data_IF_363426315479
#
_entry.id   IF_363426315479
#
_cell.length_a   1.000
_cell.length_b   1.000
_cell.length_c   1.000
_cell.angle_alpha   90.00
_cell.angle_beta   90.00
_cell.angle_gamma   90.00
#
_symmetry.space_group_name_H-M   'P 1'
#
loop_
_entity.id
_entity.type
_entity.pdbx_description
1 polymer ?
#
# COMPACT_ATOMS: atom_id res chain seq x y z
N UNK A 1 -38.16 -6.04 -49.87
CA UNK A 1 -37.19 -6.76 -51.39
C UNK A 1 -35.95 -6.07 -51.21
N UNK A 2 -35.27 -6.54 -50.28
CA UNK A 2 -34.10 -6.46 -49.77
C UNK A 2 -33.99 -7.76 -49.41
N UNK A 3 -32.92 -8.59 -49.92
CA UNK A 3 -32.03 -9.92 -49.74
C UNK A 3 -31.36 -9.64 -48.43
N UNK A 4 -31.48 -10.75 -47.42
CA UNK A 4 -30.52 -11.08 -46.49
C UNK A 4 -30.43 -12.99 -46.11
N UNK A 5 -29.22 -13.20 -47.20
CA UNK A 5 -29.27 -14.58 -47.35
C UNK A 5 -28.30 -14.90 -46.53
N UNK A 6 -28.75 -15.84 -45.73
CA UNK A 6 -27.95 -17.27 -45.71
C UNK A 6 -26.84 -16.98 -45.07
N UNK A 7 -25.90 -17.76 -43.85
CA UNK A 7 -24.95 -17.66 -43.92
C UNK A 7 -25.03 -18.86 -42.47
N UNK A 8 -25.71 -20.21 -42.71
CA UNK A 8 -25.58 -20.95 -41.40
C UNK A 8 -24.66 -21.53 -41.68
N UNK A 9 -23.39 -21.09 -40.46
CA UNK A 9 -22.09 -22.30 -40.51
C UNK A 9 -22.17 -23.32 -40.41
N UNK A 10 -21.77 -24.81 -41.21
CA UNK A 10 -22.02 -26.11 -41.46
C UNK A 10 -22.03 -27.32 -40.30
N UNK A 11 -22.90 -27.78 -39.71
CA UNK A 11 -22.82 -28.44 -38.83
C UNK A 11 -21.84 -29.85 -38.65
N UNK A 12 -20.74 -30.12 -39.69
CA UNK A 12 -19.49 -30.59 -39.96
C UNK A 12 -18.36 -30.53 -38.88
N UNK A 13 -17.86 -29.06 -38.49
CA UNK A 13 -16.67 -29.29 -37.66
C UNK A 13 -17.09 -29.03 -36.25
N UNK A 14 -18.26 -29.54 -35.76
CA UNK A 14 -18.24 -30.21 -33.97
C UNK A 14 -17.90 -31.45 -33.81
N UNK A 15 -17.49 -32.37 -34.94
CA UNK A 15 -17.02 -33.63 -34.37
C UNK A 15 -15.47 -33.93 -34.01
N UNK A 16 -15.01 -33.37 -34.15
CA UNK A 16 -13.54 -33.32 -34.09
C UNK A 16 -13.02 -32.87 -32.23
N UNK A 17 -13.81 -32.05 -31.81
CA UNK A 17 -14.13 -31.48 -30.42
C UNK A 17 -14.36 -32.33 -29.33
N UNK A 18 -14.91 -33.77 -29.77
CA UNK A 18 -15.39 -34.43 -28.77
C UNK A 18 -14.43 -35.35 -28.03
N UNK A 19 -13.31 -35.90 -28.78
CA UNK A 19 -12.59 -37.05 -28.87
C UNK A 19 -11.24 -36.61 -28.14
N UNK A 20 -10.81 -35.62 -27.91
CA UNK A 20 -9.35 -34.89 -27.51
C UNK A 20 -9.30 -34.52 -26.43
N UNK A 21 -10.66 -34.08 -25.69
CA UNK A 21 -10.94 -33.33 -24.26
C UNK A 21 -10.59 -34.32 -22.96
N UNK A 22 -10.75 -35.65 -22.81
CA UNK A 22 -10.91 -36.88 -22.17
C UNK A 22 -9.50 -37.15 -21.46
N UNK A 23 -8.67 -37.25 -22.85
CA UNK A 23 -7.03 -37.65 -22.62
C UNK A 23 -6.19 -36.27 -21.81
N UNK A 24 -6.71 -34.68 -21.77
CA UNK A 24 -5.84 -34.00 -21.35
C UNK A 24 -5.86 -33.95 -19.53
N UNK A 25 -7.44 -34.31 -19.42
CA UNK A 25 -7.73 -34.24 -17.76
C UNK A 25 -6.77 -35.18 -17.19
N UNK A 26 -6.57 -36.43 -17.57
CA UNK A 26 -6.32 -37.77 -17.13
C UNK A 26 -4.73 -37.02 -16.43
N UNK A 27 -3.99 -36.24 -17.08
CA UNK A 27 -2.47 -36.26 -17.01
C UNK A 27 -2.19 -35.29 -15.89
N UNK A 28 -3.36 -34.15 -15.53
CA UNK A 28 -2.71 -33.59 -14.26
C UNK A 28 -3.54 -34.04 -12.92
N UNK A 29 -3.69 -35.89 -13.13
CA UNK A 29 -3.84 -36.24 -11.90
C UNK A 29 -2.95 -36.90 -11.22
N UNK A 30 -1.49 -36.63 -11.94
CA UNK A 30 -0.56 -37.43 -11.53
C UNK A 30 0.67 -36.89 -10.34
N UNK A 31 0.59 -35.67 -10.13
CA UNK A 31 1.51 -34.72 -9.34
C UNK A 31 1.22 -34.17 -7.83
N UNK A 32 0.23 -35.06 -7.32
CA UNK A 32 0.09 -34.72 -5.46
C UNK A 32 0.42 -35.88 -4.87
N UNK A 33 1.42 -36.18 -5.19
CA UNK A 33 2.29 -37.22 -4.23
C UNK A 33 3.02 -36.52 -2.96
N UNK A 34 1.85 -36.36 -1.77
CA UNK A 34 2.54 -35.78 -1.01
C UNK A 34 4.09 -36.11 -0.51
N UNK A 35 4.60 -34.95 -0.76
CA UNK A 35 6.26 -34.99 0.01
C UNK A 35 5.83 -34.35 1.63
N UNK A 36 6.14 -35.26 1.96
CA UNK A 36 5.70 -35.24 3.56
C UNK A 36 6.57 -34.44 4.00
N UNK A 37 6.38 -33.32 4.24
CA UNK A 37 7.53 -32.54 4.66
C UNK A 37 7.93 -32.98 5.46
N UNK A 38 9.36 -32.60 5.71
CA UNK A 38 10.07 -33.25 6.70
C UNK A 38 9.73 -32.04 8.06
N UNK A 39 9.29 -32.21 9.46
CA UNK A 39 8.94 -31.91 10.66
C UNK A 39 10.12 -30.19 10.70
N UNK A 40 9.77 -29.35 10.43
CA UNK A 40 10.81 -28.19 10.66
C UNK A 40 11.43 -28.35 11.90
N UNK A 41 13.06 -28.32 11.78
CA UNK A 41 13.66 -28.50 12.80
C UNK A 41 13.41 -27.29 14.14
N UNK A 42 12.96 -27.60 14.97
CA UNK A 42 12.54 -26.38 15.87
C UNK A 42 13.50 -25.82 16.75
N UNK A 43 14.71 -26.11 16.20
CA UNK A 43 16.57 -26.27 17.11
C UNK A 43 16.59 -25.11 16.19
N UNK A 44 16.39 -24.77 15.15
CA UNK A 44 17.04 -23.75 13.93
C UNK A 44 16.23 -22.61 14.35
N UNK A 45 14.89 -22.35 14.73
CA UNK A 45 13.92 -21.42 15.56
C UNK A 45 14.69 -20.77 16.71
N UNK A 46 14.91 -21.77 17.61
CA UNK A 46 15.42 -20.92 18.51
C UNK A 46 16.65 -20.24 18.07
N UNK A 47 17.73 -20.53 17.71
CA UNK A 47 18.92 -19.09 17.24
C UNK A 47 18.46 -18.02 16.71
N UNK A 48 17.04 -18.08 16.00
CA UNK A 48 16.41 -16.49 15.56
C UNK A 48 15.94 -16.00 16.91
N UNK A 49 15.23 -17.05 17.66
CA UNK A 49 15.22 -16.32 19.24
C UNK A 49 16.16 -15.89 20.18
N UNK A 50 16.87 -16.29 20.02
CA UNK A 50 17.86 -15.87 20.61
C UNK A 50 19.04 -14.77 20.23
N UNK A 51 19.16 -14.43 19.02
CA UNK A 51 19.28 -13.86 18.63
C UNK A 51 18.36 -12.23 18.38
N UNK A 52 17.00 -12.12 18.45
CA UNK A 52 16.32 -11.51 18.65
C UNK A 52 16.12 -11.16 20.30
N UNK A 53 16.77 -11.71 21.70
CA UNK A 53 16.62 -11.44 23.04
C UNK A 53 16.98 -9.55 23.48
N UNK A 54 18.12 -9.33 22.33
CA UNK A 54 18.79 -7.93 23.05
C UNK A 54 18.13 -6.97 22.11
N UNK A 55 17.06 -7.14 21.64
CA UNK A 55 16.72 -6.41 20.26
C UNK A 55 15.51 -5.59 21.46
N UNK A 56 15.87 -3.83 20.99
CA UNK A 56 15.45 -2.92 21.86
C UNK A 56 13.89 -2.64 20.61
N UNK A 57 12.88 -2.34 21.55
CA UNK A 57 11.44 -1.95 21.15
C UNK A 57 11.21 -0.55 20.80
N UNK A 58 10.71 0.24 20.23
CA UNK A 58 10.67 1.25 19.67
C UNK A 58 11.90 2.17 19.18
N UNK A 59 12.43 1.32 18.74
CA UNK A 59 13.82 2.01 17.78
C UNK A 59 13.27 2.17 16.26
N UNK A 60 13.78 2.88 15.50
CA UNK A 60 12.76 3.20 14.40
C UNK A 60 13.96 2.29 13.35
N UNK A 61 14.54 1.89 13.49
CA UNK A 61 15.53 0.85 12.66
C UNK A 61 14.78 -0.61 12.43
N UNK A 62 15.55 -1.40 10.96
CA UNK A 62 15.24 -2.84 11.06
C UNK A 62 16.02 -3.72 11.03
N UNK A 63 18.00 -2.85 11.42
CA UNK A 63 19.05 -3.29 10.90
C UNK A 63 19.05 -3.92 12.60
N UNK A 64 18.46 -5.11 13.06
CA UNK A 64 18.85 -6.72 13.73
C UNK A 64 19.19 -7.53 13.42
N UNK A 65 20.12 -8.34 14.02
CA UNK A 65 20.38 -9.82 13.27
C UNK A 65 19.23 -10.58 13.68
N UNK A 66 19.12 -10.82 14.38
CA UNK A 66 17.80 -11.61 14.46
C UNK A 66 16.53 -11.15 13.66
N UNK A 67 16.00 -10.01 13.10
CA UNK A 67 15.46 -9.53 11.96
C UNK A 67 15.77 -10.59 10.25
N UNK A 68 16.80 -9.87 9.79
CA UNK A 68 17.75 -11.10 8.96
C UNK A 68 17.72 -12.39 8.98
N UNK A 69 18.12 -12.95 10.24
CA UNK A 69 17.79 -14.38 10.33
C UNK A 69 16.45 -15.14 10.04
N UNK A 70 15.74 -14.66 10.28
CA UNK A 70 14.26 -14.73 9.92
C UNK A 70 13.96 -14.68 8.76
N UNK A 71 14.15 -13.66 7.98
CA UNK A 71 14.43 -13.63 6.17
C UNK A 71 14.83 -14.48 5.71
N UNK A 72 16.03 -14.79 6.01
CA UNK A 72 17.27 -16.48 5.64
C UNK A 72 16.24 -17.24 5.96
N UNK A 73 15.96 -17.81 7.38
CA UNK A 73 15.40 -18.95 7.52
C UNK A 73 13.95 -19.29 6.87
N UNK A 74 13.07 -18.27 6.53
CA UNK A 74 11.71 -18.25 5.94
C UNK A 74 12.39 -18.68 4.62
N UNK A 75 13.15 -18.06 3.29
CA UNK A 75 13.72 -18.51 2.19
C UNK A 75 14.22 -19.51 2.36
N UNK A 76 15.05 -20.07 3.43
CA UNK A 76 15.45 -21.59 3.49
C UNK A 76 14.45 -22.87 3.48
N UNK A 77 13.33 -22.77 3.97
CA UNK A 77 12.12 -23.30 4.33
C UNK A 77 11.27 -22.79 4.12
N UNK A 78 10.83 -23.17 2.36
CA UNK A 78 9.45 -22.75 2.64
C UNK A 78 8.39 -23.49 2.90
N UNK A 79 8.09 -24.51 3.60
CA UNK A 79 6.96 -25.57 3.80
C UNK A 79 6.73 -24.82 5.29
N UNK A 80 7.39 -24.12 5.34
CA UNK A 80 7.47 -23.57 7.32
C UNK A 80 6.13 -23.20 8.09
N UNK A 81 5.16 -22.73 7.17
CA UNK A 81 3.84 -22.44 7.63
C UNK A 81 2.92 -24.00 6.74
N UNK A 82 3.21 -24.39 6.32
CA UNK A 82 2.74 -25.81 5.72
C UNK A 82 1.95 -26.34 6.67
N UNK A 83 1.96 -26.81 7.74
CA UNK A 83 1.51 -27.72 8.48
C UNK A 83 0.31 -27.09 9.55
N UNK A 84 0.43 -25.56 9.98
CA UNK A 84 0.08 -24.90 10.50
C UNK A 84 -1.06 -23.99 10.15
N UNK A 85 -2.65 -23.75 10.18
CA UNK A 85 -3.57 -23.19 9.33
C UNK A 85 -4.01 -22.08 9.85
N UNK A 86 -3.46 -20.83 9.36
CA UNK A 86 -4.25 -19.62 10.08
C UNK A 86 -5.44 -19.42 9.51
N UNK A 87 -6.03 -19.92 8.68
CA UNK A 87 -7.33 -19.90 8.37
C UNK A 87 -8.27 -20.27 9.83
N UNK A 88 -7.78 -21.49 10.70
CA UNK A 88 -8.18 -22.23 11.61
C UNK A 88 -7.70 -21.07 13.20
N UNK A 89 -6.54 -20.91 12.96
CA UNK A 89 -6.40 -20.03 14.51
C UNK A 89 -6.97 -18.20 14.26
N UNK A 90 -7.34 -18.12 15.67
CA UNK A 90 -7.52 -17.00 15.76
C UNK A 90 -6.59 -16.12 15.52
N UNK A 91 -6.71 -14.52 14.98
CA UNK A 91 -5.22 -13.69 14.76
C UNK A 91 -5.45 -13.24 15.93
N UNK A 92 -4.16 -12.83 16.67
CA UNK A 92 -3.65 -12.23 17.35
C UNK A 92 -4.06 -10.54 17.49
N UNK A 93 -4.53 -10.66 18.25
CA UNK A 93 -5.09 -9.01 18.63
C UNK A 93 -3.88 -7.84 18.53
N UNK A 94 -3.47 -6.90 17.86
CA UNK A 94 -1.73 -6.27 17.70
C UNK A 94 -1.60 -5.94 19.22
N UNK A 95 -2.52 -5.26 20.04
CA UNK A 95 -2.79 -4.71 20.99
C UNK A 95 -1.86 -5.78 22.15
N UNK A 96 -1.83 -6.67 22.16
CA UNK A 96 -0.77 -8.02 22.71
C UNK A 96 0.43 -7.79 22.30
N UNK A 97 0.95 -8.05 21.28
CA UNK A 97 2.26 -7.67 20.73
C UNK A 97 2.89 -6.45 21.16
N UNK A 98 2.06 -5.07 21.06
CA UNK A 98 2.56 -4.27 21.68
C UNK A 98 2.69 -4.00 23.39
N UNK A 99 1.83 -4.64 23.59
CA UNK A 99 1.94 -4.59 25.68
C UNK A 99 2.69 -5.59 26.11
N UNK A 100 3.16 -6.40 25.14
CA UNK A 100 4.24 -8.12 25.99
C UNK A 100 4.56 -8.39 24.50
N UNK A 101 5.17 -7.66 24.18
CA UNK A 101 6.63 -7.88 22.71
C UNK A 101 7.11 -9.02 23.37
N UNK A 102 8.37 -9.23 24.46
CA UNK A 102 9.09 -10.52 24.40
C UNK A 102 8.12 -11.69 24.73
N UNK A 103 6.68 -11.85 25.01
CA UNK A 103 6.13 -13.05 24.83
C UNK A 103 6.18 -13.36 23.94
N UNK A 104 6.38 -12.87 22.82
CA UNK A 104 5.46 -13.47 21.10
C UNK A 104 7.06 -13.07 20.46
N UNK A 105 7.86 -12.67 20.81
CA UNK A 105 10.05 -12.08 20.14
C UNK A 105 9.92 -13.74 19.82
N UNK A 106 10.39 -13.59 18.27
CA UNK A 106 10.69 -14.67 17.62
C UNK A 106 9.29 -15.95 17.39
N UNK A 107 8.42 -15.61 18.25
CA UNK A 107 7.26 -16.48 18.02
C UNK A 107 6.25 -16.63 16.43
N UNK A 108 5.34 -18.03 15.99
CA UNK A 108 4.69 -17.81 15.13
C UNK A 108 3.37 -17.20 15.42
N UNK A 109 2.72 -16.37 14.80
CA UNK A 109 1.89 -15.44 15.62
C UNK A 109 0.78 -15.30 13.78
N UNK A 110 -0.25 -15.19 13.72
CA UNK A 110 -1.47 -15.16 12.90
C UNK A 110 -2.05 -14.17 12.52
N UNK A 111 -1.62 -13.01 12.01
CA UNK A 111 -2.12 -11.62 12.40
C UNK A 111 -3.04 -11.15 10.81
N UNK A 112 -3.93 -9.99 11.21
CA UNK A 112 -4.95 -9.56 10.48
C UNK A 112 -4.67 -8.12 10.22
N UNK A 113 -4.69 -7.42 9.32
CA UNK A 113 -4.81 -6.07 9.15
C UNK A 113 -5.51 -5.38 7.47
N UNK A 114 -5.83 -4.30 7.49
CA UNK A 114 -5.77 -3.64 6.01
C UNK A 114 -4.42 -2.97 5.96
N UNK A 115 -4.75 -3.58 3.96
CA UNK A 115 -3.07 -3.62 3.34
C UNK A 115 -3.51 -1.70 3.39
N UNK A 116 -2.87 -1.16 3.98
CA UNK A 116 -2.50 0.44 3.89
C UNK A 116 -1.50 0.80 2.26
N UNK A 117 -0.20 0.33 2.86
CA UNK A 117 0.79 0.87 1.71
C UNK A 117 1.36 -0.72 1.36
N UNK A 118 1.90 -0.41 0.08
CA UNK A 118 3.15 -1.65 -0.77
C UNK A 118 4.14 -0.14 -0.80
N UNK A 119 5.33 -1.11 -0.43
CA UNK A 119 6.78 -0.24 -0.75
C UNK A 119 7.21 -0.98 -1.48
N UNK A 120 8.51 -0.33 -2.69
CA UNK A 120 9.13 -1.18 -3.94
C UNK A 120 9.55 -1.54 -3.14
N UNK A 121 10.11 -3.14 -3.81
CA UNK A 121 10.82 -3.89 -3.84
C UNK A 121 12.53 -3.60 -3.48
N UNK A 122 12.90 -4.15 -2.71
CA UNK A 122 14.51 -3.54 -2.14
C UNK A 122 15.57 -4.67 -2.09
N UNK A 123 16.54 -4.41 -2.02
CA UNK A 123 18.02 -5.60 -1.65
C UNK A 123 18.70 -5.03 -0.67
N UNK A 124 18.91 -5.81 0.72
CA UNK A 124 20.01 -5.35 1.65
C UNK A 124 21.12 -5.81 1.27
N UNK A 125 21.77 -4.27 0.62
CA UNK A 125 23.06 -4.35 0.24
C UNK A 125 24.23 -5.38 1.17
N UNK A 126 24.17 -5.42 2.19
CA UNK A 126 25.06 -5.98 3.22
C UNK A 126 25.01 -7.61 3.17
N UNK A 127 23.70 -8.13 3.12
CA UNK A 127 23.49 -9.37 2.74
C UNK A 127 22.17 -9.67 1.40
N UNK A 128 23.79 -9.77 1.00
CA UNK A 128 22.76 -10.54 -0.95
C UNK A 128 22.25 -11.95 -0.94
N UNK A 129 22.62 -12.79 0.48
CA UNK A 129 21.88 -13.92 0.47
C UNK A 129 20.32 -13.53 0.58
N UNK A 130 19.46 -12.81 0.82
CA UNK A 130 18.73 -12.75 1.48
C UNK A 130 17.49 -12.10 0.18
N UNK A 131 18.52 -11.80 -0.72
CA UNK A 131 18.01 -11.53 -2.62
C UNK A 131 16.66 -10.46 -1.73
N UNK A 132 15.92 -10.36 -2.50
CA UNK A 132 14.68 -9.17 -2.60
C UNK A 132 13.41 -9.10 -1.16
N UNK A 133 13.41 -8.29 -1.00
CA UNK A 133 12.48 -7.94 0.07
C UNK A 133 11.41 -7.06 -0.17
N UNK A 134 10.10 -7.38 0.17
CA UNK A 134 8.93 -6.06 0.29
C UNK A 134 8.45 -5.62 1.71
N UNK A 135 8.60 -4.59 1.73
CA UNK A 135 7.61 -3.92 3.39
C UNK A 135 6.08 -3.79 2.36
N UNK A 136 5.55 -4.53 3.31
CA UNK A 136 3.64 -3.90 3.46
C UNK A 136 3.82 -3.40 5.04
N UNK A 137 2.86 -2.16 4.74
CA UNK A 137 2.49 -1.79 6.14
C UNK A 137 1.03 -1.84 6.44
N UNK A 138 0.34 -2.53 7.48
CA UNK A 138 -0.97 -2.79 7.49
C UNK A 138 -1.59 -1.46 8.54
N UNK A 139 -2.98 -1.73 8.34
CA UNK A 139 -3.42 -0.73 9.52
C UNK A 139 -4.82 -1.95 10.26
N UNK A 140 -4.94 -1.61 11.31
CA UNK A 140 -6.04 -1.90 12.23
C UNK A 140 -7.58 -0.98 12.20
N UNK A 141 -8.51 -2.08 12.45
CA UNK A 141 -9.91 -0.99 12.32
C UNK A 141 -10.22 -0.50 13.71
N UNK A 142 -9.88 1.05 13.19
CA UNK A 142 -10.51 1.83 14.82
C UNK A 142 -9.38 2.22 15.63
N UNK A 143 -7.93 1.80 14.84
CA UNK A 143 -6.53 2.21 15.81
C UNK A 143 -6.04 2.71 14.87
N UNK A 144 -4.56 3.38 15.46
CA UNK A 144 -3.92 4.29 14.58
C UNK A 144 -2.42 3.09 14.81
N UNK A 145 -2.07 2.03 14.94
CA UNK A 145 -1.40 1.17 15.24
C UNK A 145 -1.00 0.86 13.54
N UNK A 146 0.19 1.02 12.95
CA UNK A 146 0.62 0.27 12.23
C UNK A 146 1.77 -1.06 12.13
N UNK A 147 0.89 -2.21 11.65
CA UNK A 147 2.26 -3.20 11.56
C UNK A 147 2.86 -3.23 10.51
N UNK A 148 4.05 -3.65 10.53
CA UNK A 148 4.86 -3.96 8.90
C UNK A 148 5.56 -5.05 8.89
N UNK A 149 4.93 -5.71 7.94
CA UNK A 149 5.04 -6.98 7.56
C UNK A 149 6.50 -7.07 6.34
N UNK A 150 7.37 -7.25 6.26
CA UNK A 150 8.27 -7.95 5.52
C UNK A 150 8.27 -9.15 5.05
N UNK A 151 8.03 -9.03 3.45
CA UNK A 151 7.71 -10.45 2.96
C UNK A 151 9.17 -10.85 2.08
N UNK A 152 9.36 -12.13 2.35
CA UNK A 152 10.46 -12.79 1.49
C UNK A 152 9.87 -13.28 0.12
N UNK A 153 8.63 -13.89 -0.10
CA UNK A 153 7.88 -13.88 -1.62
C UNK A 153 7.31 -12.72 -2.00
N UNK A 154 7.35 -12.46 -3.13
CA UNK A 154 6.14 -11.80 -3.93
C UNK A 154 4.92 -12.05 -3.54
N UNK A 155 4.17 -10.66 -2.65
CA UNK A 155 2.43 -10.57 -2.48
C UNK A 155 1.79 -11.13 -3.43
N UNK A 156 0.89 -12.08 -3.39
CA UNK A 156 -0.26 -12.05 -4.06
C UNK A 156 -0.78 -10.27 -4.40
N UNK A 157 -1.51 -10.38 -5.74
CA UNK A 157 -2.47 -8.82 -6.23
C UNK A 157 -3.57 -8.56 -5.25
N UNK A 158 -2.74 -7.88 -4.20
CA UNK A 158 -4.25 -7.27 -3.43
C UNK A 158 -3.89 -5.72 -3.68
N UNK A 159 -5.58 -4.86 -3.20
CA UNK A 159 -5.38 -3.34 -3.49
C UNK A 159 -5.30 -3.04 -1.78
N UNK A 160 -4.89 -1.92 -1.81
CA UNK A 160 -4.91 -1.08 -0.83
C UNK A 160 -6.35 -1.02 -0.52
N UNK A 161 -6.51 -1.01 1.28
CA UNK A 161 -7.85 -1.20 2.20
C UNK A 161 -8.40 -2.79 1.59
N UNK A 162 -7.88 -3.77 1.38
CA UNK A 162 -8.25 -5.14 1.37
C UNK A 162 -7.66 -5.47 2.46
N UNK A 163 -8.70 -6.83 3.76
CA UNK A 163 -8.53 -7.29 4.57
C UNK A 163 -7.58 -8.43 4.32
N UNK A 164 -6.19 -8.57 4.61
CA UNK A 164 -5.46 -9.44 4.77
C UNK A 164 -5.20 -10.53 5.50
N UNK A 165 -4.72 -11.61 6.04
CA UNK A 165 -4.33 -12.36 7.31
C UNK A 165 -2.56 -12.86 6.61
N UNK A 166 -1.58 -13.20 7.79
CA UNK A 166 -1.01 -13.89 7.27
C UNK A 166 -0.05 -14.14 8.72
N UNK A 167 0.61 -15.12 8.40
CA UNK A 167 1.56 -16.11 9.37
C UNK A 167 3.59 -15.58 9.34
N UNK A 168 3.35 -14.80 10.48
CA UNK A 168 4.51 -13.95 10.42
C UNK A 168 5.60 -14.65 11.76
N UNK A 169 6.60 -14.20 11.34
CA UNK A 169 7.35 -14.18 12.94
C UNK A 169 7.20 -12.93 13.60
N UNK A 170 6.88 -12.69 14.52
CA UNK A 170 6.78 -11.01 15.23
C UNK A 170 8.40 -11.00 15.44
N UNK A 171 9.21 -10.18 15.15
CA UNK A 171 10.44 -9.63 15.39
C UNK A 171 10.14 -8.89 16.49
N UNK A 172 9.72 -7.47 16.69
CA UNK A 172 9.75 -6.05 17.77
C UNK A 172 8.50 -5.25 17.34
N UNK A 173 8.28 -4.45 18.00
CA UNK A 173 7.65 -3.18 18.72
C UNK A 173 8.59 -2.17 17.83
N UNK A 174 8.15 -1.39 16.69
CA UNK A 174 9.09 -0.43 16.08
C UNK A 174 8.30 0.99 16.37
N UNK A 175 8.99 1.60 15.86
CA UNK A 175 8.90 3.37 15.77
C UNK A 175 8.19 3.04 14.19
N UNK A 176 7.56 4.63 14.16
CA UNK A 176 7.19 5.34 12.45
C UNK A 176 6.91 6.45 12.70
N UNK A 177 7.56 6.94 11.82
CA UNK A 177 6.67 8.57 11.74
C UNK A 177 6.17 8.23 10.01
N UNK A 178 4.82 8.40 10.34
CA UNK A 178 3.76 8.49 8.94
C UNK A 178 4.20 9.48 7.73
N UNK A 179 3.85 9.79 6.76
CA UNK A 179 3.93 11.11 5.83
C UNK A 179 3.71 11.85 6.14
N UNK A 180 2.41 12.35 7.40
CA UNK A 180 1.83 13.76 8.12
C UNK A 180 2.76 14.15 8.74
N UNK A 181 4.32 12.93 9.32
CA UNK A 181 5.12 13.69 10.55
C UNK A 181 4.31 13.10 12.02
N UNK A 182 3.10 11.99 11.64
CA UNK A 182 2.59 11.59 13.11
C UNK A 182 2.95 10.59 13.64
N UNK A 183 3.78 10.48 14.69
CA UNK A 183 4.79 9.22 14.99
C UNK A 183 3.67 8.62 15.47
N UNK A 184 4.19 7.19 15.67
CA UNK A 184 4.07 5.92 15.92
C UNK A 184 4.43 4.90 16.36
N UNK A 185 3.99 4.02 16.91
CA UNK A 185 4.47 2.28 16.69
C UNK A 185 3.60 1.50 16.83
N UNK A 186 4.18 0.17 16.34
CA UNK A 186 3.45 -1.15 15.61
C UNK A 186 4.60 -2.39 15.48
N UNK A 187 3.99 -3.67 15.46
CA UNK A 187 4.77 -4.80 15.54
C UNK A 187 5.69 -4.52 14.42
N UNK A 188 6.82 -5.39 14.11
CA UNK A 188 7.29 -5.68 12.53
C UNK A 188 7.50 -7.26 12.55
N UNK A 189 6.60 -7.64 11.46
CA UNK A 189 7.05 -9.17 11.57
C UNK A 189 7.41 -9.44 9.91
N UNK A 190 8.05 -11.09 9.88
CA UNK A 190 8.20 -11.39 8.77
C UNK A 190 7.95 -12.48 8.54
N UNK A 191 7.27 -12.51 7.06
CA UNK A 191 6.42 -13.30 6.36
C UNK A 191 6.94 -14.02 5.24
N UNK A 192 6.05 -15.32 4.77
CA UNK A 192 6.17 -15.58 3.17
C UNK A 192 5.34 -14.67 2.41
N UNK A 193 4.55 -14.81 3.19
CA UNK A 193 2.88 -14.19 1.71
C UNK A 193 2.10 -14.01 2.77
N UNK A 194 0.83 -13.63 2.47
CA UNK A 194 -0.40 -13.09 3.07
C UNK A 194 -1.48 -13.47 2.00
N UNK A 195 -2.33 -13.77 2.67
CA UNK A 195 -3.83 -13.98 1.87
C UNK A 195 -4.63 -12.45 2.08
N UNK A 196 -5.84 -13.00 1.00
CA UNK A 196 -6.39 -11.97 0.97
C UNK A 196 -7.77 -12.39 1.38
N UNK A 197 -8.33 -12.51 2.33
CA UNK A 197 -9.53 -12.71 3.08
C UNK A 197 -10.74 -11.50 2.54
N UNK A 198 -10.60 -10.69 2.40
CA UNK A 198 -11.68 -9.52 1.57
C UNK A 198 -10.83 -8.56 0.72
N UNK A 199 -11.26 -8.55 -0.25
CA UNK A 199 -10.97 -7.64 -1.14
C UNK A 199 -11.38 -6.35 -1.04
N UNK A 200 -10.41 -5.18 -0.84
CA UNK A 200 -10.78 -3.97 -0.32
C UNK A 200 -12.65 -3.57 -1.24
N UNK A 201 -13.65 -3.64 -0.68
CA UNK A 201 -14.78 -3.18 -1.20
C UNK A 201 -14.26 -2.34 -2.41
N UNK A 202 -15.19 -2.65 -3.13
CA UNK A 202 -14.85 -2.11 -4.62
C UNK A 202 -15.61 -0.65 -4.50
N UNK A 203 -14.89 0.13 -3.97
CA UNK A 203 -14.80 1.52 -4.66
C UNK A 203 -14.44 1.30 -6.23
N UNK A 204 -15.11 0.98 -7.18
CA UNK A 204 -14.29 0.14 -8.46
C UNK A 204 -13.24 0.91 -8.76
N UNK A 205 -11.93 0.01 -9.40
CA UNK A 205 -12.54 0.21 -11.12
C UNK A 205 -13.80 0.77 -11.04
N UNK A 206 -13.77 2.10 -10.94
CA UNK A 206 -13.91 2.98 -12.32
C UNK A 206 -12.87 2.21 -13.06
N UNK A 207 -13.28 1.29 -13.75
CA UNK A 207 -13.13 1.13 -14.99
C UNK A 207 -13.71 2.62 -15.47
N UNK A 208 -12.44 2.99 -15.48
CA UNK A 208 -12.78 4.93 -16.94
C UNK A 208 -13.87 3.98 -17.86
N UNK A 209 -15.55 4.27 -16.99
CA UNK A 209 -16.48 4.17 -17.44
C UNK A 209 -16.38 4.77 -19.03
N UNK A 210 -16.04 4.51 -20.23
CA UNK A 210 -15.66 5.57 -21.13
C UNK A 210 -16.24 6.52 -21.31
N UNK A 211 -16.28 7.91 -20.70
CA UNK A 211 -16.92 8.84 -20.61
C UNK A 211 -18.44 8.92 -21.12
N UNK A 212 -19.42 8.72 -20.75
CA UNK A 212 -20.48 8.54 -21.30
C UNK A 212 -20.52 9.30 -22.66
N UNK A 213 -21.27 9.12 -23.45
CA UNK A 213 -20.52 9.74 -24.91
C UNK A 213 -22.07 11.35 -23.95
N UNK A 214 -22.85 11.21 -23.67
CA UNK A 214 -23.47 12.58 -23.18
C UNK A 214 -22.66 13.39 -22.49
N UNK A 215 -21.76 13.02 -21.87
CA UNK A 215 -20.74 13.93 -20.56
C UNK A 215 -19.88 14.24 -21.15
N UNK A 216 -19.22 13.90 -22.26
CA UNK A 216 -18.40 14.69 -23.23
C UNK A 216 -19.04 15.97 -23.92
N UNK A 217 -20.61 15.26 -24.13
CA UNK A 217 -21.04 16.67 -25.42
C UNK A 217 -21.59 17.62 -24.43
N UNK A 218 -21.64 17.57 -22.90
CA UNK A 218 -22.15 18.54 -21.68
C UNK A 218 -20.96 18.93 -21.33
N UNK A 219 -19.51 18.50 -21.71
CA UNK A 219 -18.32 19.37 -20.71
C UNK A 219 -18.04 20.25 -22.57
N UNK A 220 -18.29 19.88 -23.83
CA UNK A 220 -17.58 20.71 -24.41
C UNK A 220 -19.33 21.33 -24.72
N UNK A 221 -20.27 21.55 -24.43
CA UNK A 221 -21.54 22.27 -24.83
C UNK A 221 -21.04 23.85 -23.54
N UNK A 222 -20.54 23.27 -22.37
CA UNK A 222 -20.08 24.00 -20.80
C UNK A 222 -19.13 24.98 -21.75
N UNK A 223 -17.89 24.08 -22.30
CA UNK A 223 -16.78 24.99 -23.00
C UNK A 223 -17.47 26.15 -23.74
N UNK A 224 -18.08 26.00 -24.83
CA UNK A 224 -18.51 26.74 -25.72
C UNK A 224 -19.61 27.32 -25.26
N UNK A 225 -20.50 27.64 -24.55
CA UNK A 225 -21.05 28.88 -23.79
C UNK A 225 -19.62 29.86 -23.16
N UNK A 226 -18.80 29.05 -21.96
CA UNK A 226 -18.08 29.99 -21.45
C UNK A 226 -17.45 30.66 -22.51
N UNK A 227 -17.13 30.55 -23.41
CA UNK A 227 -16.36 31.29 -24.64
C UNK A 227 -17.30 31.82 -25.63
N UNK A 228 -18.10 31.73 -25.77
CA UNK A 228 -19.28 32.16 -26.11
C UNK A 228 -19.78 33.68 -25.24
N UNK A 229 -19.90 33.32 -23.92
CA UNK A 229 -20.00 34.54 -22.89
C UNK A 229 -18.98 35.58 -22.54
N UNK A 230 -17.56 34.83 -22.64
CA UNK A 230 -16.21 35.54 -22.55
C UNK A 230 -15.88 36.58 -24.32
N UNK A 231 -16.31 36.30 -25.19
CA UNK A 231 -16.83 37.13 -26.47
C UNK A 231 -17.68 38.13 -26.13
N UNK A 232 -19.01 37.82 -25.79
CA UNK A 232 -20.11 38.77 -25.63
C UNK A 232 -19.49 39.94 -24.66
N UNK A 233 -19.09 39.18 -23.57
CA UNK A 233 -18.68 40.50 -22.40
C UNK A 233 -17.34 41.43 -22.80
N UNK A 234 -16.65 40.99 -23.97
CA UNK A 234 -15.37 41.09 -24.49
C UNK A 234 -15.96 42.67 -25.33
N UNK A 235 -17.12 42.12 -26.28
CA UNK A 235 -17.64 43.00 -27.41
C UNK A 235 -18.56 44.02 -26.50
N UNK A 236 -19.27 43.72 -25.37
CA UNK A 236 -19.87 44.80 -24.97
C UNK A 236 -18.87 46.20 -23.77
N UNK A 237 -17.90 45.38 -23.52
CA UNK A 237 -16.41 45.78 -23.04
C UNK A 237 -16.12 47.36 -24.29
N UNK A 238 -16.10 46.57 -25.46
CA UNK A 238 -14.90 47.51 -26.30
C UNK A 238 -16.29 48.53 -26.82
N UNK A 239 -17.21 48.46 -26.94
CA UNK A 239 -18.42 49.41 -26.81
C UNK A 239 -18.41 50.63 -25.77
N UNK A 240 -17.93 50.34 -24.79
CA UNK A 240 -18.57 51.49 -23.44
C UNK A 240 -17.02 52.16 -23.28
N UNK A 241 -15.65 51.89 -23.53
CA UNK A 241 -14.99 52.45 -24.24
C UNK A 241 -14.69 53.41 -25.11
N UNK A 242 -15.39 53.73 -25.96
CA UNK A 242 -16.05 54.95 -26.92
C UNK A 242 -16.67 56.26 -26.13
N UNK A 243 -17.21 56.73 -25.22
CA UNK A 243 -17.71 57.46 -24.42
C UNK A 243 -17.05 57.37 -23.43
N UNK A 244 -16.02 58.04 -23.15
CA UNK A 244 -15.80 58.57 -21.88
C UNK A 244 -14.57 59.39 -21.92
N UNK A 245 -14.93 60.76 -21.94
CA UNK A 245 -14.07 61.66 -21.33
C UNK A 245 -12.66 61.26 -20.04
N UNK A 246 -12.03 61.39 -20.77
CA UNK A 246 -10.69 60.98 -19.92
C UNK A 246 -10.35 62.31 -18.73
N UNK A 247 -11.51 61.84 -17.48
CA UNK A 247 -10.88 62.87 -16.49
C UNK A 247 -9.54 62.34 -15.59
N UNK A 248 -8.29 62.81 -15.66
CA UNK A 248 -6.68 63.11 -15.91
C UNK A 248 -6.73 62.07 -13.79
N UNK A 249 -6.60 61.13 -14.21
CA UNK A 249 -6.39 59.67 -12.80
C UNK A 249 -5.01 60.58 -12.25
N UNK A 250 -5.56 61.20 -10.61
CA UNK A 250 -4.22 61.23 -9.97
C UNK A 250 -3.51 59.26 -9.64
N UNK A 251 -2.77 59.62 -10.09
CA UNK A 251 -1.77 59.34 -9.18
C UNK A 251 -1.90 59.15 -7.92
N UNK A 252 -2.17 57.81 -6.97
CA UNK A 252 -2.22 57.76 -6.12
C UNK A 252 -1.01 56.28 -5.62
N UNK A 253 0.09 56.74 -5.91
CA UNK A 253 1.26 56.27 -6.04
C UNK A 253 1.30 55.36 -4.31
N UNK A 254 1.13 54.24 -4.30
CA UNK A 254 0.89 53.34 -3.38
C UNK A 254 2.00 52.81 -3.07
N UNK A 255 2.95 53.78 -2.12
CA UNK A 255 3.93 53.05 -1.53
C UNK A 255 3.47 52.48 -0.41
N UNK A 256 3.66 51.27 -0.19
CA UNK A 256 3.96 49.91 0.46
C UNK A 256 5.06 50.57 1.53
N UNK A 257 4.41 50.85 2.47
CA UNK A 257 5.67 51.36 3.51
C UNK A 257 5.95 50.11 4.32
N UNK A 258 7.16 50.10 4.69
CA UNK A 258 7.95 48.96 5.49
C UNK A 258 7.02 48.42 6.96
N UNK A 259 5.96 48.72 7.41
CA UNK A 259 4.71 48.26 8.41
C UNK A 259 3.58 47.58 7.99
N UNK A 260 4.01 47.67 6.77
CA UNK A 260 2.46 46.50 6.09
C UNK A 260 3.46 44.90 6.37
N UNK A 261 4.56 44.52 6.69
CA UNK A 261 5.05 43.42 6.97
C UNK A 261 5.37 43.27 8.38
N UNK A 262 5.19 43.57 9.31
CA UNK A 262 5.75 43.67 10.75
C UNK A 262 5.16 42.47 11.27
N UNK A 263 4.11 42.25 10.85
CA UNK A 263 3.65 39.92 11.35
C UNK A 263 4.57 39.24 10.61
N UNK A 264 5.61 39.69 9.92
CA UNK A 264 6.77 38.60 9.22
C UNK A 264 7.97 38.15 10.22
N UNK A 265 8.15 39.00 11.12
CA UNK A 265 8.99 39.33 11.91
C UNK A 265 8.96 38.94 13.23
N UNK A 266 7.47 38.51 13.87
CA UNK A 266 6.90 38.25 15.72
C UNK A 266 7.40 36.47 15.17
N UNK A 267 8.29 35.94 14.66
CA UNK A 267 7.72 34.47 14.67
C UNK A 267 9.06 33.76 15.28
N UNK A 268 10.03 33.52 15.63
CA UNK A 268 10.75 32.53 16.20
C UNK A 268 12.14 33.48 17.11
N UNK A 269 11.60 33.86 18.65
CA UNK A 269 13.24 33.80 19.20
C UNK A 269 13.61 31.92 19.29
N UNK A 270 14.80 31.83 19.01
CA UNK A 270 14.59 30.33 19.96
C UNK A 270 15.22 30.35 21.23
N UNK A 271 14.53 29.59 21.75
CA UNK A 271 14.47 29.10 23.40
C UNK A 271 15.59 29.72 23.82
N UNK A 272 15.97 30.61 24.87
CA UNK A 272 17.80 30.71 25.54
C UNK A 272 17.85 29.64 26.65
N UNK A 273 18.60 28.72 25.76
CA UNK A 273 20.03 27.36 26.09
C UNK A 273 20.76 27.89 27.25
N UNK A 274 20.49 27.88 28.44
CA UNK A 274 20.78 27.80 29.92
C UNK A 274 22.06 27.03 29.94
N UNK A 275 23.02 27.59 30.63
CA UNK A 275 24.01 27.05 30.96
C UNK A 275 24.59 25.71 31.25
N UNK A 276 24.58 24.69 30.21
CA UNK A 276 24.84 23.37 31.22
C UNK A 276 26.07 22.64 31.90
N UNK A 277 25.37 22.40 33.05
CA UNK A 277 26.45 22.07 33.68
C UNK A 277 27.44 21.03 33.49
N UNK A 278 28.97 21.22 33.59
CA UNK A 278 30.31 20.21 33.48
C UNK A 278 30.19 19.62 34.60
N UNK A 279 30.17 17.94 34.18
CA UNK A 279 30.57 17.32 35.00
C UNK A 279 31.96 16.11 33.92
#
# INVERSE_FOLDING_TARGET
MIEFARHIPSLTTWRIIVLVVPALLAAQAGIARGQISEPVDVSRVREGVELLADVEDGAFAFDDEGFYWFCQFLRDNPDVFATSNCASDSAVPWRYLMERPSDYRGEEVCIEGRLLREQPEYEVRSRPGLGRLRQIDLGESGSQAIATLVLVDPPPTARRKSLVRTRAFFVKVRSFRSEAGVEGAGPLLVARSFEVIQPAAGGGASERRAPDGRQILMAMAGVTFTLFLLVVMMRRRAGAVASGDQEPRRERLITGTREDFEWLDDGADPPDDGPRPQA
#
